data_IF_239918130323
#
_entry.id   IF_239918130323
#
_cell.length_a   1.000
_cell.length_b   1.000
_cell.length_c   1.000
_cell.angle_alpha   90.00
_cell.angle_beta   90.00
_cell.angle_gamma   90.00
#
_symmetry.space_group_name_H-M   'P 1'
#
loop_
_entity.id
_entity.type
_entity.pdbx_description
1 polymer ?
#
# COMPACT_ATOMS: atom_id res chain seq x y z
N UNK A 1 0.90 22.52 11.87
CA UNK A 1 -0.17 22.09 13.27
C UNK A 1 -0.10 21.39 14.11
N UNK A 2 -0.75 21.17 14.88
CA UNK A 2 -0.38 19.95 15.67
C UNK A 2 -1.86 19.18 15.42
N UNK A 3 -1.24 17.75 16.00
CA UNK A 3 -2.49 16.77 15.77
C UNK A 3 -3.65 16.97 15.91
N UNK A 4 -4.68 16.90 14.99
CA UNK A 4 -5.99 17.20 15.06
C UNK A 4 -6.58 16.31 15.81
N UNK A 5 -7.09 15.98 16.76
CA UNK A 5 -8.48 14.94 17.22
C UNK A 5 -9.76 15.16 16.74
N UNK A 6 -10.27 14.10 15.70
CA UNK A 6 -11.44 14.14 15.72
C UNK A 6 -12.54 13.31 16.40
N UNK A 7 -14.13 13.62 16.13
CA UNK A 7 -14.96 12.95 16.97
C UNK A 7 -15.52 13.00 15.83
N UNK A 8 -16.51 11.84 15.34
CA UNK A 8 -17.85 12.08 14.19
C UNK A 8 -18.61 10.90 15.80
N UNK A 9 -19.69 11.56 15.31
CA UNK A 9 -21.13 11.02 16.17
C UNK A 9 -22.07 10.83 14.99
N UNK A 10 -22.50 9.47 15.31
CA UNK A 10 -23.82 9.24 14.38
C UNK A 10 -25.02 9.43 15.45
N UNK A 11 -25.58 10.10 15.18
CA UNK A 11 -27.33 10.45 16.25
C UNK A 11 -28.23 8.67 16.19
N UNK A 12 -29.26 8.19 16.97
CA UNK A 12 -30.11 7.56 16.46
C UNK A 12 -30.32 7.51 15.23
N UNK A 13 -30.66 6.85 14.49
CA UNK A 13 -31.39 7.14 13.20
C UNK A 13 -30.78 7.14 12.06
N UNK A 14 -29.53 7.84 12.25
CA UNK A 14 -28.70 8.24 10.89
C UNK A 14 -28.33 7.31 9.77
N UNK A 15 -28.25 6.31 10.25
CA UNK A 15 -27.88 4.71 9.67
C UNK A 15 -28.96 3.76 9.81
N UNK A 16 -29.63 3.01 8.48
CA UNK A 16 -30.38 2.14 8.62
C UNK A 16 -30.00 1.34 7.56
N UNK A 17 -29.96 0.06 8.47
CA UNK A 17 -29.47 -1.13 7.55
C UNK A 17 -30.77 -1.69 6.50
N UNK A 18 -30.51 -3.13 6.33
CA UNK A 18 -31.59 -3.69 5.39
C UNK A 18 -32.26 -4.07 5.63
N UNK A 19 -33.10 -4.01 7.00
CA UNK A 19 -34.23 -4.87 7.64
C UNK A 19 -34.99 -3.99 8.57
N UNK A 20 -34.42 -2.80 8.22
CA UNK A 20 -35.18 -1.37 9.09
C UNK A 20 -34.68 -1.17 10.74
N UNK A 21 -33.18 -1.90 10.50
CA UNK A 21 -33.19 -1.82 12.08
C UNK A 21 -31.89 -0.01 11.86
N UNK A 22 -32.11 0.98 12.92
CA UNK A 22 -31.34 2.17 12.57
C UNK A 22 -30.47 1.94 14.07
N UNK A 23 -29.64 2.64 13.76
CA UNK A 23 -28.19 3.00 14.52
C UNK A 23 -28.71 3.60 15.85
N UNK A 24 -27.94 3.10 16.96
CA UNK A 24 -27.82 4.09 18.30
C UNK A 24 -26.87 4.87 18.02
N UNK A 25 -26.55 5.69 19.15
CA UNK A 25 -25.62 6.73 19.56
C UNK A 25 -24.48 5.98 19.42
N UNK A 26 -23.71 6.29 18.01
CA UNK A 26 -22.04 5.78 18.07
C UNK A 26 -21.09 6.61 17.87
N UNK A 27 -20.29 6.91 18.60
CA UNK A 27 -18.72 7.92 18.51
C UNK A 27 -17.93 7.25 18.12
N UNK A 28 -17.32 7.78 17.47
CA UNK A 28 -15.91 7.28 16.53
C UNK A 28 -14.40 8.60 16.73
N UNK A 29 -13.80 8.48 17.91
CA UNK A 29 -12.90 9.14 18.06
C UNK A 29 -11.30 8.95 16.96
N UNK A 30 -10.68 9.97 16.36
CA UNK A 30 -9.19 9.93 15.62
C UNK A 30 -8.74 10.56 15.39
N UNK A 31 -7.29 10.77 15.43
CA UNK A 31 -6.27 11.60 15.83
C UNK A 31 -5.78 11.74 14.22
N UNK A 32 -5.63 12.62 13.31
CA UNK A 32 -4.60 12.78 12.06
C UNK A 32 -3.21 13.02 12.53
N UNK A 33 -2.77 12.37 11.77
CA UNK A 33 -1.05 12.37 12.51
C UNK A 33 -0.52 14.04 11.89
N UNK A 34 0.81 14.38 12.55
CA UNK A 34 1.18 15.86 12.03
C UNK A 34 1.56 15.10 10.35
N UNK A 35 1.88 16.24 9.66
CA UNK A 35 3.00 15.95 8.54
C UNK A 35 4.27 15.77 8.79
N UNK A 36 4.52 16.69 10.34
CA UNK A 36 6.20 16.20 11.07
C UNK A 36 6.22 14.59 11.29
N UNK A 37 5.20 14.22 11.79
CA UNK A 37 5.21 12.76 12.41
C UNK A 37 4.92 11.63 11.19
N UNK A 38 4.84 11.84 9.80
CA UNK A 38 5.13 11.32 8.66
C UNK A 38 6.44 11.23 8.19
N UNK A 39 6.53 10.47 6.87
CA UNK A 39 7.94 10.09 6.15
C UNK A 39 7.67 9.95 4.77
N UNK A 40 8.41 10.63 4.14
CA UNK A 40 7.96 10.38 2.47
C UNK A 40 9.18 9.65 1.86
N UNK A 41 8.55 9.06 0.98
CA UNK A 41 9.24 7.75 0.12
C UNK A 41 9.36 7.95 -0.97
N UNK A 42 10.09 8.07 -1.38
CA UNK A 42 10.42 8.26 -3.41
C UNK A 42 11.40 6.65 -3.44
N UNK A 43 10.28 6.23 -4.89
CA UNK A 43 10.38 5.13 -5.51
C UNK A 43 11.01 5.01 -6.79
N UNK A 44 11.73 4.55 -7.49
CA UNK A 44 12.25 4.96 -8.63
C UNK A 44 12.45 3.38 -9.35
N UNK A 45 11.57 3.48 -10.28
CA UNK A 45 11.98 1.64 -11.24
C UNK A 45 12.41 1.69 -12.19
N UNK A 46 13.86 0.53 -12.28
CA UNK A 46 14.72 0.86 -13.77
C UNK A 46 14.75 -0.54 -13.74
N UNK A 47 14.38 -0.86 -15.50
CA UNK A 47 14.39 -2.32 -16.07
C UNK A 47 13.08 -2.83 -16.03
N UNK A 48 12.04 -2.08 -15.60
CA UNK A 48 10.27 -2.93 -15.77
C UNK A 48 10.38 -2.98 -17.42
N UNK A 49 10.14 -3.94 -18.19
CA UNK A 49 9.70 -4.15 -19.84
C UNK A 49 8.20 -3.57 -19.55
N UNK A 50 8.54 -2.48 -20.89
CA UNK A 50 7.47 -1.94 -21.17
C UNK A 50 6.27 -2.43 -21.32
N UNK A 51 4.79 -2.39 -21.40
CA UNK A 51 4.01 -3.52 -21.93
C UNK A 51 3.41 -4.49 -20.90
N UNK A 52 4.08 -4.66 -20.05
CA UNK A 52 4.19 -5.78 -18.61
C UNK A 52 3.57 -4.71 -17.73
N UNK A 53 2.55 -5.49 -17.19
CA UNK A 53 2.06 -5.00 -15.99
C UNK A 53 2.29 -5.65 -14.80
N UNK A 54 2.97 -4.90 -13.78
CA UNK A 54 3.61 -4.72 -12.64
C UNK A 54 2.27 -4.00 -11.43
N UNK A 55 2.86 -5.07 -10.02
CA UNK A 55 1.94 -4.60 -9.05
C UNK A 55 3.60 -4.38 -7.72
N UNK A 56 3.49 -2.84 -8.04
CA UNK A 56 3.94 -2.55 -6.69
C UNK A 56 4.13 -2.25 -5.62
N UNK A 57 4.23 -3.26 -4.55
CA UNK A 57 3.48 -3.49 -3.14
C UNK A 57 4.64 -3.14 -1.97
N UNK A 58 4.16 -1.63 -0.96
CA UNK A 58 4.86 -1.71 0.12
C UNK A 58 3.82 -2.15 1.20
N UNK A 59 5.11 -3.02 2.37
CA UNK A 59 4.13 -4.00 2.45
C UNK A 59 4.98 -3.36 3.98
N UNK A 60 4.46 -3.88 5.39
CA UNK A 60 5.15 -4.07 6.88
C UNK A 60 5.99 -5.13 6.81
N UNK A 61 6.68 -5.55 8.05
CA UNK A 61 7.69 -6.71 8.19
C UNK A 61 7.01 -7.55 8.29
N UNK A 62 5.67 -7.75 8.72
CA UNK A 62 4.59 -9.65 8.57
C UNK A 62 4.06 -9.28 6.78
N UNK A 63 4.68 -8.46 6.03
CA UNK A 63 4.05 -8.57 4.76
C UNK A 63 2.56 -8.14 4.89
N UNK A 64 2.10 -7.75 5.70
CA UNK A 64 0.86 -7.22 4.93
C UNK A 64 0.84 -6.15 4.55
N UNK A 65 -0.16 -5.51 3.46
CA UNK A 65 -0.28 -4.88 2.51
C UNK A 65 -0.23 -3.44 3.09
N UNK A 66 0.28 -2.26 2.74
CA UNK A 66 0.09 -0.87 2.81
C UNK A 66 -0.33 0.17 1.82
N UNK A 67 0.32 -0.50 0.72
CA UNK A 67 0.23 0.60 -0.66
C UNK A 67 0.43 -0.32 -1.88
N UNK A 68 -0.47 0.04 -2.92
CA UNK A 68 -0.22 -0.91 -4.24
C UNK A 68 -0.35 -0.19 -5.00
N UNK A 69 0.58 -0.08 -6.19
CA UNK A 69 0.48 0.98 -7.23
C UNK A 69 0.45 -0.10 -8.73
N UNK A 70 -0.28 -0.03 -9.63
CA UNK A 70 -0.07 -0.70 -11.04
C UNK A 70 1.18 0.06 -11.47
N UNK A 71 1.80 -0.98 -12.56
CA UNK A 71 2.99 0.00 -13.24
C UNK A 71 3.18 -0.47 -14.80
N UNK A 72 3.01 0.27 -15.78
CA UNK A 72 3.37 -0.74 -17.19
C UNK A 72 4.73 -0.52 -17.58
N UNK A 73 5.85 0.09 -16.93
CA UNK A 73 7.08 0.09 -17.06
C UNK A 73 7.51 1.17 -16.05
N UNK A 74 9.30 1.37 -16.35
CA UNK A 74 9.69 2.32 -15.56
C UNK A 74 9.22 3.37 -14.84
N UNK A 75 9.17 4.02 -13.75
CA UNK A 75 8.72 4.81 -12.94
C UNK A 75 8.83 5.79 -12.02
N UNK A 76 8.60 6.73 -11.31
CA UNK A 76 9.08 7.20 -10.02
C UNK A 76 7.77 7.75 -9.67
N UNK A 77 7.62 6.71 -8.50
CA UNK A 77 6.25 6.96 -7.50
C UNK A 77 6.75 7.83 -5.82
N UNK A 78 6.13 9.07 -5.70
CA UNK A 78 6.57 9.52 -4.43
C UNK A 78 4.96 9.29 -3.87
N UNK A 79 5.57 8.91 -2.41
CA UNK A 79 4.61 8.56 -1.26
C UNK A 79 5.04 9.30 0.07
N UNK A 80 3.75 10.56 0.48
CA UNK A 80 4.05 11.10 1.74
C UNK A 80 3.08 10.70 2.35
N UNK A 81 3.15 11.24 3.84
CA UNK A 81 2.14 10.57 5.16
C UNK A 81 2.29 9.35 5.48
N UNK A 82 3.32 9.04 5.12
CA UNK A 82 3.82 7.17 5.36
C UNK A 82 3.82 6.96 7.05
N UNK A 83 4.00 6.26 7.51
CA UNK A 83 4.15 5.71 8.91
C UNK A 83 5.97 6.01 9.50
N UNK A 84 6.17 6.24 10.28
CA UNK A 84 7.52 6.38 10.55
C UNK A 84 7.99 4.59 10.99
N UNK A 85 7.69 3.76 10.27
CA UNK A 85 8.17 2.21 10.55
C UNK A 85 8.65 1.51 9.29
N UNK A 86 9.34 0.53 9.79
CA UNK A 86 9.98 -0.53 8.87
C UNK A 86 9.03 -1.26 7.78
N UNK A 87 9.53 -0.86 6.84
CA UNK A 87 8.92 -1.17 5.37
C UNK A 87 9.95 -2.12 4.55
N UNK A 88 9.07 -2.89 3.47
CA UNK A 88 9.37 -3.92 2.93
C UNK A 88 8.75 -3.76 1.22
N UNK A 89 9.40 -3.38 -0.13
CA UNK A 89 9.26 -3.13 -1.00
C UNK A 89 8.73 -4.49 -1.77
N UNK A 90 7.70 -5.07 -2.67
CA UNK A 90 7.93 -5.93 -3.01
C UNK A 90 7.49 -5.91 -4.89
N UNK A 91 7.82 -6.64 -6.27
CA UNK A 91 7.31 -6.06 -7.14
C UNK A 91 6.49 -7.31 -7.73
N UNK A 92 5.17 -7.89 -8.03
CA UNK A 92 4.67 -8.54 -8.75
C UNK A 92 4.42 -8.72 -10.46
N UNK A 93 4.82 -9.81 -11.04
CA UNK A 93 4.67 -9.54 -12.69
C UNK A 93 3.35 -9.59 -12.83
N UNK A 94 2.08 -8.93 -13.00
CA UNK A 94 0.99 -9.21 -12.83
C UNK A 94 0.52 -9.91 -14.56
N UNK A 95 0.82 -10.85 -14.66
CA UNK A 95 0.83 -12.06 -16.12
C UNK A 95 -0.64 -11.91 -16.82
N UNK A 96 -1.40 -11.41 -15.68
CA UNK A 96 -3.14 -12.00 -15.95
C UNK A 96 -3.58 -10.70 -15.89
N UNK A 97 -2.97 -9.74 -15.60
CA UNK A 97 -3.16 -8.48 -15.56
C UNK A 97 -5.04 -8.11 -14.78
N UNK A 98 -4.79 -8.87 -13.73
CA UNK A 98 -5.91 -8.98 -12.90
C UNK A 98 -6.21 -7.78 -11.77
N UNK A 99 -4.49 -7.30 -11.16
CA UNK A 99 -4.66 -6.51 -10.41
C UNK A 99 -3.99 -7.17 -9.06
N UNK A 100 -4.34 -8.50 -8.74
CA UNK A 100 -4.15 -9.15 -7.62
C UNK A 100 -2.65 -10.66 -7.82
N UNK A 101 -2.15 -10.63 -6.83
CA UNK A 101 -1.10 -11.58 -7.14
C UNK A 101 -1.66 -12.74 -7.37
N UNK A 102 -1.72 -13.65 -8.49
CA UNK A 102 -2.18 -15.11 -8.63
C UNK A 102 -1.39 -16.13 -8.40
N UNK A 103 -1.81 -17.46 -7.33
CA UNK A 103 -1.38 -18.13 -6.57
C UNK A 103 -1.21 -19.16 -8.29
N UNK A 104 -0.70 -20.36 -7.72
CA UNK A 104 -0.67 -21.89 -8.65
C UNK A 104 -1.49 -22.09 -8.48
N UNK A 105 -2.62 -23.01 -9.95
CA UNK A 105 -3.02 -23.77 -9.74
C UNK A 105 -2.88 -24.99 -10.25
N UNK A 106 -3.00 -25.79 -9.57
CA UNK A 106 -2.23 -27.11 -9.92
C UNK A 106 -2.93 -28.17 -11.34
N UNK A 107 -4.05 -28.11 -11.02
CA UNK A 107 -5.21 -28.66 -11.90
C UNK A 107 -4.68 -28.32 -13.39
N UNK A 108 -4.81 -26.49 -13.54
CA UNK A 108 -4.26 -25.73 -14.71
C UNK A 108 -2.63 -25.76 -15.56
N UNK A 109 -1.55 -26.54 -14.84
CA UNK A 109 -0.49 -26.21 -14.31
C UNK A 109 0.02 -25.04 -14.95
N UNK A 110 -1.02 -23.94 -14.04
CA UNK A 110 -0.19 -22.53 -13.71
C UNK A 110 0.82 -22.47 -12.82
N UNK A 111 1.98 -21.77 -12.81
CA UNK A 111 2.60 -21.68 -12.07
C UNK A 111 2.11 -19.84 -11.67
N UNK A 112 2.91 -19.49 -10.25
CA UNK A 112 2.38 -18.40 -9.60
C UNK A 112 2.95 -17.34 -10.28
N UNK A 113 2.52 -16.36 -10.22
CA UNK A 113 3.39 -15.07 -10.75
C UNK A 113 4.78 -14.70 -10.45
N UNK A 114 5.39 -14.69 -11.11
CA UNK A 114 7.16 -14.04 -10.79
C UNK A 114 6.93 -12.78 -9.51
N UNK A 115 7.78 -13.11 -8.32
CA UNK A 115 7.94 -12.01 -7.13
C UNK A 115 8.80 -11.29 -7.04
N UNK A 116 9.67 -10.73 -7.25
CA UNK A 116 10.89 -9.91 -6.90
C UNK A 116 10.76 -9.14 -5.42
N UNK A 117 11.55 -9.50 -4.82
CA UNK A 117 11.50 -8.56 -3.12
C UNK A 117 12.78 -7.89 -2.89
N UNK A 118 12.68 -6.83 -2.88
CA UNK A 118 14.07 -5.66 -2.73
C UNK A 118 13.80 -6.19 -1.22
N UNK A 119 15.94 -6.48 -2.03
CA UNK A 119 16.71 -6.88 -0.29
C UNK A 119 16.67 -6.47 1.13
N UNK A 120 16.47 -4.88 0.49
CA UNK A 120 17.15 -4.24 2.11
C UNK A 120 15.74 -3.75 2.47
N UNK A 121 15.52 -3.63 3.65
CA UNK A 121 14.66 -3.25 4.52
C UNK A 121 14.45 -1.56 4.80
N UNK A 122 13.65 -0.91 4.57
CA UNK A 122 13.64 0.05 4.84
C UNK A 122 13.11 0.69 6.05
N UNK A 123 13.57 1.54 6.85
CA UNK A 123 13.34 2.06 7.83
C UNK A 123 12.98 3.34 7.86
N UNK A 124 11.27 3.83 7.56
CA UNK A 124 11.52 5.21 8.00
C UNK A 124 11.51 6.15 8.82
N UNK A 125 11.73 7.08 8.83
CA UNK A 125 11.81 7.98 9.90
C UNK A 125 11.29 9.50 9.51
N UNK A 126 10.32 9.55 10.82
CA UNK A 126 9.64 10.67 11.04
C UNK A 126 10.38 11.90 9.93
N UNK A 127 9.65 12.84 9.35
CA UNK A 127 10.15 14.16 9.13
C UNK A 127 11.51 13.88 7.81
N UNK A 128 11.72 12.43 7.30
CA UNK A 128 12.35 12.07 6.35
C UNK A 128 11.96 11.87 5.28
N UNK A 129 12.75 11.99 4.19
CA UNK A 129 12.62 11.85 2.89
C UNK A 129 13.55 10.65 2.35
N UNK A 130 13.14 9.70 2.39
CA UNK A 130 14.19 8.09 1.59
C UNK A 130 14.02 7.82 0.43
N UNK A 131 14.52 7.89 -0.64
CA UNK A 131 14.81 7.47 -1.91
C UNK A 131 15.31 6.28 -2.25
N UNK A 132 14.57 5.39 -3.21
CA UNK A 132 14.64 3.77 -3.45
C UNK A 132 14.77 3.43 -4.65
N UNK A 133 15.94 3.03 -5.99
CA UNK A 133 16.02 2.79 -7.02
C UNK A 133 15.85 1.23 -6.99
N UNK A 134 14.65 0.83 -7.69
CA UNK A 134 14.54 -0.37 -7.40
C UNK A 134 15.40 -0.99 -9.25
N UNK A 135 16.19 -1.92 -9.09
CA UNK A 135 16.54 -2.41 -10.44
C UNK A 135 15.98 -4.02 -10.82
N UNK A 136 15.26 -3.72 -11.22
CA UNK A 136 14.67 -5.23 -12.24
C UNK A 136 15.52 -5.61 -12.92
N UNK A 137 15.67 -7.27 -12.57
CA UNK A 137 16.39 -8.09 -13.66
C UNK A 137 15.65 -9.42 -13.50
N UNK A 138 15.95 -9.15 -15.03
CA UNK A 138 14.73 -10.47 -15.33
C UNK A 138 15.94 -11.75 -14.95
#
# INVERSE_FOLDING_TARGET
>A
KESARYRLKFYPGAVTDIFNVTNDTTTFEFTVPDEKSSAMLSIKTEGLTSGKQYLLQLTNEKFELIRQFKLSGDSSISLSHLPAATMRIRVITDSDQNGRFTLSHYGRRRQPEPVYIYPETLTLRANWEQEVILKWQE
#
